data_IF_925920539280
#
_entry.id   IF_925920539280
#
_cell.length_a   1.000
_cell.length_b   1.000
_cell.length_c   1.000
_cell.angle_alpha   90.00
_cell.angle_beta   90.00
_cell.angle_gamma   90.00
#
_symmetry.space_group_name_H-M   'P 1'
#
loop_
_entity.id
_entity.type
_entity.pdbx_description
1 polymer ?
#
# COMPACT_ATOMS: atom_id res chain seq x y z
N UNK A 1 -12.01 0.56 19.70
CA UNK A 1 -10.97 0.97 18.42
C UNK A 1 -10.46 -0.63 17.87
N UNK A 2 -10.63 -0.38 16.23
CA UNK A 2 -10.12 -1.40 15.80
C UNK A 2 -8.26 -1.27 15.04
N UNK A 3 -7.70 -1.85 15.44
CA UNK A 3 -5.96 -2.13 14.51
C UNK A 3 -6.36 -2.03 12.77
N UNK A 4 -5.01 -1.78 12.26
CA UNK A 4 -5.13 -2.01 10.92
C UNK A 4 -4.40 -3.36 10.92
N UNK A 5 -4.88 -4.17 10.36
CA UNK A 5 -4.28 -5.18 8.97
C UNK A 5 -4.25 -5.71 7.58
N UNK A 6 -3.25 -5.36 7.05
CA UNK A 6 -3.74 -6.13 5.84
C UNK A 6 -4.54 -7.37 5.46
N UNK A 7 -4.39 -8.10 6.65
CA UNK A 7 -5.11 -9.91 6.74
C UNK A 7 -6.26 -9.59 7.90
N UNK A 8 -7.10 -8.50 7.48
CA UNK A 8 -8.64 -7.83 8.21
C UNK A 8 -9.28 -9.13 8.22
N UNK A 9 -10.02 -9.40 9.65
CA UNK A 9 -10.78 -10.65 9.92
C UNK A 9 -12.18 -9.89 9.99
N UNK A 10 -12.51 -8.38 10.00
CA UNK A 10 -13.73 -7.90 9.71
C UNK A 10 -13.49 -6.80 8.54
N UNK A 11 -15.01 -6.21 8.44
CA UNK A 11 -15.59 -5.20 7.10
C UNK A 11 -16.37 -4.19 7.61
N UNK A 12 -15.84 -3.08 7.11
CA UNK A 12 -16.76 -2.27 7.72
C UNK A 12 -18.04 -2.16 7.09
N UNK A 13 -19.67 -1.92 7.25
CA UNK A 13 -20.39 -1.99 6.05
C UNK A 13 -21.24 -1.45 6.69
N UNK A 14 -22.32 -0.45 5.49
CA UNK A 14 -23.28 0.59 5.85
C UNK A 14 -24.22 0.28 5.43
N UNK A 15 -25.27 -0.41 6.37
CA UNK A 15 -26.88 -0.51 5.95
C UNK A 15 -27.74 0.05 6.51
N UNK A 16 -27.46 0.85 4.68
CA UNK A 16 -28.97 1.48 4.23
C UNK A 16 -30.17 1.20 5.00
N UNK A 17 -30.36 0.25 5.12
CA UNK A 17 -32.00 -0.25 5.61
C UNK A 17 -32.36 0.56 7.09
N UNK A 18 -31.37 0.16 7.68
CA UNK A 18 -31.06 0.40 9.42
C UNK A 18 -30.54 2.12 9.52
N UNK A 19 -29.74 2.56 8.73
CA UNK A 19 -29.27 3.76 8.73
C UNK A 19 -27.82 3.63 9.88
N UNK A 20 -27.12 2.70 9.96
CA UNK A 20 -26.37 2.94 10.55
C UNK A 20 -24.55 1.78 10.26
N UNK A 21 -23.80 2.03 10.69
CA UNK A 21 -22.36 1.19 9.80
C UNK A 21 -22.63 -0.15 11.39
N UNK A 22 -22.36 -1.47 10.85
CA UNK A 22 -21.93 -2.65 11.00
C UNK A 22 -20.54 -2.87 10.87
N UNK A 23 -20.32 -3.89 11.24
CA UNK A 23 -18.81 -4.60 11.24
C UNK A 23 -19.07 -6.29 11.12
N UNK A 24 -18.68 -6.67 9.66
CA UNK A 24 -19.14 -7.85 9.86
C UNK A 24 -17.49 -8.85 9.53
N UNK A 25 -17.89 -9.80 10.31
CA UNK A 25 -16.60 -11.29 10.46
C UNK A 25 -16.76 -11.84 9.14
N UNK A 26 -15.90 -11.79 7.88
CA UNK A 26 -15.32 -12.33 6.64
C UNK A 26 -15.40 -13.45 6.81
N UNK A 27 -14.16 -14.51 7.35
CA UNK A 27 -13.44 -15.57 7.31
C UNK A 27 -13.18 -16.39 8.01
N UNK A 28 -13.56 -15.82 9.58
CA UNK A 28 -12.90 -16.83 11.00
C UNK A 28 -14.01 -16.80 11.88
N UNK A 29 -13.84 -17.65 11.95
CA UNK A 29 -14.95 -18.03 13.62
C UNK A 29 -13.52 -17.32 14.48
N UNK A 30 -14.38 -16.09 15.28
CA UNK A 30 -13.78 -15.13 16.01
C UNK A 30 -13.46 -15.66 17.28
N UNK A 31 -12.09 -16.10 17.68
CA UNK A 31 -12.26 -17.01 19.47
C UNK A 31 -12.16 -15.30 20.42
N UNK A 32 -12.68 -15.65 21.68
CA UNK A 32 -12.82 -15.00 22.57
C UNK A 32 -12.09 -14.52 23.37
N UNK A 33 -11.36 -13.56 23.16
CA UNK A 33 -9.86 -12.90 23.67
C UNK A 33 -9.05 -12.34 22.49
N UNK A 34 -9.36 -12.83 20.88
CA UNK A 34 -8.65 -12.51 19.86
C UNK A 34 -8.94 -11.24 19.46
N UNK A 35 -7.46 -10.36 18.90
CA UNK A 35 -7.88 -8.66 18.55
C UNK A 35 -8.56 -8.69 17.41
N UNK A 36 -9.77 -7.74 16.79
CA UNK A 36 -10.67 -7.95 15.64
C UNK A 36 -9.26 -6.80 15.04
N UNK A 37 -9.29 -6.89 13.84
CA UNK A 37 -8.61 -6.08 13.04
C UNK A 37 -9.26 -5.67 11.38
N UNK A 38 -9.13 -4.11 11.54
CA UNK A 38 -9.90 -3.56 10.08
C UNK A 38 -8.54 -3.19 8.84
N UNK A 39 -9.22 -3.28 7.24
CA UNK A 39 -8.20 -3.03 6.47
C UNK A 39 -8.50 -1.56 6.23
N UNK A 40 -7.50 -0.63 6.67
CA UNK A 40 -7.71 0.86 6.52
C UNK A 40 -7.74 1.18 4.73
N UNK A 41 -7.37 0.21 3.99
CA UNK A 41 -7.05 0.31 2.73
C UNK A 41 -5.96 -0.18 2.10
N UNK A 42 -5.16 -0.10 0.97
CA UNK A 42 -3.83 -0.92 0.42
C UNK A 42 -2.78 0.57 0.49
N UNK A 43 -2.56 1.21 1.99
CA UNK A 43 -1.92 2.06 2.16
C UNK A 43 -0.30 1.47 2.18
N UNK A 44 0.44 2.59 2.09
CA UNK A 44 2.07 2.36 1.61
C UNK A 44 2.45 2.45 2.93
N UNK A 45 3.46 2.41 3.69
CA UNK A 45 3.97 2.70 5.20
C UNK A 45 4.63 4.38 5.74
N UNK A 46 4.91 5.00 4.25
CA UNK A 46 4.78 6.60 4.30
C UNK A 46 3.29 6.99 4.76
N UNK A 47 2.11 6.20 3.80
CA UNK A 47 0.74 7.16 4.44
C UNK A 47 0.74 6.21 5.71
N UNK A 48 0.85 4.86 5.88
CA UNK A 48 0.48 4.40 7.75
C UNK A 48 1.58 5.76 8.55
N UNK A 49 2.44 6.10 8.48
CA UNK A 49 3.12 6.76 9.32
C UNK A 49 2.86 8.30 9.24
N UNK A 50 2.50 8.59 8.15
CA UNK A 50 2.42 10.21 8.12
C UNK A 50 0.39 10.43 8.46
N UNK A 51 -0.38 9.79 8.48
CA UNK A 51 -1.73 9.51 8.72
C UNK A 51 -2.30 9.30 10.11
N UNK A 52 -1.32 7.79 10.26
CA UNK A 52 -1.43 7.14 11.20
C UNK A 52 -0.72 6.46 12.26
N UNK A 53 0.45 7.48 12.00
CA UNK A 53 1.88 7.00 13.03
C UNK A 53 2.33 5.75 13.56
N UNK A 54 1.92 5.07 12.55
CA UNK A 54 3.13 3.42 12.81
C UNK A 54 3.27 3.26 11.34
N UNK A 55 4.30 1.89 11.08
CA UNK A 55 4.20 1.21 10.07
C UNK A 55 4.07 -0.52 10.21
N UNK A 56 3.69 -0.72 9.01
CA UNK A 56 4.13 -2.44 9.15
C UNK A 56 5.37 -2.94 8.75
N UNK A 57 6.31 -4.06 9.50
CA UNK A 57 7.49 -4.57 9.03
C UNK A 57 7.17 -4.89 7.84
N UNK A 58 6.06 -6.06 7.42
CA UNK A 58 5.89 -6.83 6.30
C UNK A 58 4.96 -6.16 5.70
N UNK A 59 4.50 -5.09 5.02
CA UNK A 59 3.58 -4.43 4.69
C UNK A 59 3.19 -4.74 3.49
N UNK A 60 2.63 -5.57 2.41
CA UNK A 60 2.00 -5.89 1.21
C UNK A 60 2.02 -4.92 0.26
N UNK A 61 1.38 -3.95 0.86
CA UNK A 61 0.90 -2.81 -0.35
C UNK A 61 2.32 -1.54 0.00
N UNK A 62 2.92 -1.93 0.11
CA UNK A 62 4.57 -0.84 0.82
C UNK A 62 4.91 -0.84 -0.68
N UNK A 63 5.03 0.47 -1.28
CA UNK A 63 5.64 0.66 -2.64
C UNK A 63 6.63 2.28 -2.72
N UNK A 64 7.08 2.34 -3.48
CA UNK A 64 7.99 4.31 -3.41
C UNK A 64 7.77 4.47 -4.64
N UNK A 65 6.83 5.64 -4.49
CA UNK A 65 7.18 6.93 -6.27
C UNK A 65 7.82 7.08 -6.45
N UNK A 66 8.01 6.88 -7.87
CA UNK A 66 9.17 7.39 -8.15
C UNK A 66 8.09 8.50 -9.88
N UNK A 67 8.89 9.41 -9.57
CA UNK A 67 8.76 10.47 -10.67
C UNK A 67 9.15 10.02 -12.10
N UNK A 68 8.24 10.37 -12.76
CA UNK A 68 7.95 10.78 -14.40
C UNK A 68 9.50 11.27 -14.87
N UNK A 69 9.91 12.32 -14.08
CA UNK A 69 10.74 12.92 -14.79
C UNK A 69 12.10 12.25 -14.27
N UNK A 70 11.94 11.78 -13.04
CA UNK A 70 13.21 11.05 -12.92
C UNK A 70 13.46 9.78 -13.64
N UNK A 71 12.31 9.43 -13.81
CA UNK A 71 12.20 7.76 -14.77
C UNK A 71 12.62 8.63 -16.55
N UNK A 72 12.79 9.73 -16.82
CA UNK A 72 12.74 10.04 -18.09
C UNK A 72 14.13 10.30 -18.33
N UNK A 73 14.66 11.36 -16.99
CA UNK A 73 15.91 11.69 -17.11
C UNK A 73 17.30 10.26 -17.21
N UNK A 74 16.64 9.69 -16.39
CA UNK A 74 18.00 7.85 -16.46
C UNK A 74 17.82 7.65 -17.57
N UNK A 75 16.37 7.33 -18.24
CA UNK A 75 16.35 6.84 -20.06
C UNK A 75 16.80 7.83 -20.55
N UNK A 76 17.46 8.91 -20.97
CA UNK A 76 18.48 9.74 -21.31
C UNK A 76 19.43 9.87 -21.14
N UNK A 77 20.08 10.30 -19.92
CA UNK A 77 21.25 9.78 -19.71
C UNK A 77 21.82 7.98 -19.99
N UNK A 78 21.35 7.35 -20.05
CA UNK A 78 21.46 5.93 -20.29
C UNK A 78 21.64 5.67 -21.95
N UNK A 79 20.56 6.68 -22.72
CA UNK A 79 20.61 6.75 -24.49
C UNK A 79 21.73 7.46 -24.48
N UNK A 80 22.33 8.49 -24.04
CA UNK A 80 23.31 9.17 -23.88
C UNK A 80 25.02 8.49 -24.21
N UNK A 81 24.86 7.45 -22.83
CA UNK A 81 25.89 6.83 -22.53
C UNK A 81 25.68 5.69 -23.89
N UNK A 82 25.03 4.61 -23.99
CA UNK A 82 24.95 3.98 -25.22
C UNK A 82 25.52 4.38 -26.07
N UNK A 83 25.39 5.82 -26.72
CA UNK A 83 25.67 6.72 -28.23
C UNK A 83 27.31 6.39 -28.44
N UNK A 84 27.56 6.89 -27.06
CA UNK A 84 29.25 7.17 -27.06
C UNK A 84 29.98 6.06 -26.84
N UNK A 85 29.61 4.83 -27.10
CA UNK A 85 30.02 3.45 -27.03
C UNK A 85 30.19 2.71 -28.72
N UNK A 86 29.28 3.38 -29.50
CA UNK A 86 29.40 3.18 -31.01
C UNK A 86 30.71 3.58 -31.35
N UNK A 87 31.46 2.37 -32.17
CA UNK A 87 32.62 3.07 -32.79
C UNK A 87 32.78 4.00 -34.05
N UNK A 88 33.21 5.24 -34.06
CA UNK A 88 33.52 5.77 -35.03
C UNK A 88 34.68 5.17 -36.16
N UNK A 89 33.84 3.93 -36.80
CA UNK A 89 34.60 3.80 -38.03
C UNK A 89 35.54 4.36 -38.97
N UNK A 90 36.22 4.62 -39.36
CA UNK A 90 37.09 6.01 -39.96
C UNK A 90 36.64 5.56 -41.62
#
# INVERSE_FOLDING_TARGET
MLNHSPDASCVPFFDNKMGFFKVIAEHHSIVAGQQLFFCYGAHNNDQLWIEYGFRLLENPFNRVNISIDYCLRTKLEAFESARTVVPRFP
#
